data_IF_190086416607
#
_entry.id   IF_190086416607
#
_cell.length_a   1.000
_cell.length_b   1.000
_cell.length_c   1.000
_cell.angle_alpha   90.00
_cell.angle_beta   90.00
_cell.angle_gamma   90.00
#
_symmetry.space_group_name_H-M   'P 1'
#
loop_
_entity.id
_entity.type
_entity.pdbx_description
1 polymer ?
#
# COMPACT_ATOMS: atom_id res chain seq x y z
N UNK A 1 87.35 -38.38 -9.33
CA UNK A 1 86.53 -39.25 -9.12
C UNK A 1 85.01 -39.21 -8.23
N UNK A 2 83.78 -39.03 -8.99
CA UNK A 2 82.70 -39.87 -8.27
C UNK A 2 81.63 -38.73 -7.61
N UNK A 3 80.83 -38.47 -7.62
CA UNK A 3 79.36 -38.60 -8.51
C UNK A 3 78.93 -38.03 -7.99
N UNK A 4 78.13 -37.11 -8.58
CA UNK A 4 77.04 -36.12 -8.26
C UNK A 4 75.94 -36.65 -7.97
N UNK A 5 74.91 -37.19 -7.32
CA UNK A 5 74.04 -37.74 -7.18
C UNK A 5 72.74 -36.55 -7.42
N UNK A 6 72.15 -36.97 -8.16
CA UNK A 6 71.11 -36.33 -8.74
C UNK A 6 70.22 -36.40 -7.53
N UNK A 7 69.64 -35.34 -6.62
CA UNK A 7 68.12 -35.18 -6.29
C UNK A 7 67.61 -34.11 -7.06
N UNK A 8 66.81 -34.77 -8.20
CA UNK A 8 65.15 -33.98 -8.57
C UNK A 8 64.34 -34.09 -7.18
N UNK A 9 64.35 -32.98 -6.96
CA UNK A 9 63.15 -32.25 -6.41
C UNK A 9 61.79 -32.28 -6.59
N UNK A 10 61.50 -32.76 -7.43
CA UNK A 10 60.16 -32.30 -7.83
C UNK A 10 58.83 -31.73 -6.82
N UNK A 11 59.21 -30.12 -6.54
CA UNK A 11 58.33 -29.71 -6.07
C UNK A 11 56.99 -29.35 -6.95
N UNK A 12 56.16 -30.28 -6.47
CA UNK A 12 54.58 -30.22 -6.93
C UNK A 12 54.10 -29.25 -6.61
N UNK A 13 54.40 -28.12 -7.38
CA UNK A 13 53.40 -26.68 -6.81
C UNK A 13 51.73 -27.30 -7.28
N UNK A 14 51.26 -27.71 -5.62
CA UNK A 14 49.74 -27.48 -5.65
C UNK A 14 48.94 -26.21 -5.93
N UNK A 15 49.43 -25.66 -6.96
CA UNK A 15 48.41 -24.73 -7.38
C UNK A 15 46.83 -24.74 -6.24
N UNK A 16 46.67 -24.23 -5.35
CA UNK A 16 45.28 -24.03 -4.69
C UNK A 16 44.19 -23.15 -6.21
N UNK A 17 43.27 -24.19 -6.71
CA UNK A 17 42.39 -23.43 -7.55
C UNK A 17 41.70 -22.99 -6.69
N UNK A 18 42.04 -22.15 -6.93
CA UNK A 18 40.65 -20.82 -6.20
C UNK A 18 39.64 -21.16 -7.13
N UNK A 19 38.99 -21.75 -6.62
CA UNK A 19 37.27 -21.70 -6.72
C UNK A 19 36.90 -20.35 -6.84
N UNK A 20 36.69 -19.48 -8.23
CA UNK A 20 36.18 -18.29 -8.09
C UNK A 20 34.83 -18.95 -8.04
N UNK A 21 34.61 -18.52 -6.61
CA UNK A 21 32.42 -18.35 -5.78
C UNK A 21 31.88 -17.64 -7.31
N UNK A 22 31.59 -18.56 -8.26
CA UNK A 22 30.91 -17.86 -9.27
C UNK A 22 29.73 -16.97 -8.40
N UNK A 23 29.99 -15.85 -8.15
CA UNK A 23 29.18 -14.90 -7.26
C UNK A 23 27.68 -15.09 -7.58
N UNK A 24 27.10 -15.49 -6.96
CA UNK A 24 25.49 -15.65 -7.47
C UNK A 24 24.97 -14.25 -8.12
N UNK A 25 24.36 -14.62 -9.35
CA UNK A 25 23.52 -13.43 -10.56
C UNK A 25 22.78 -12.75 -9.27
N UNK A 26 23.11 -11.19 -9.24
CA UNK A 26 22.09 -10.60 -8.34
C UNK A 26 21.62 -9.79 -9.66
N UNK A 27 20.00 -8.45 -9.00
CA UNK A 27 19.31 -8.51 -9.51
C UNK A 27 19.18 -7.37 -8.71
N UNK A 28 19.54 -6.02 -9.50
CA UNK A 28 19.67 -4.78 -8.59
C UNK A 28 17.91 -4.18 -8.42
N UNK A 29 17.56 -3.78 -7.04
CA UNK A 29 16.07 -3.13 -7.38
C UNK A 29 15.94 -2.13 -5.93
N UNK A 30 14.67 -1.77 -5.64
CA UNK A 30 14.37 -1.11 -4.13
C UNK A 30 13.24 -1.40 -3.65
N UNK A 31 13.31 -1.30 -2.59
CA UNK A 31 11.65 -1.20 -1.71
C UNK A 31 11.33 -0.09 -1.92
N UNK A 32 9.80 -0.60 -2.28
CA UNK A 32 8.78 0.56 -2.66
C UNK A 32 7.41 0.38 -1.68
N UNK A 33 6.73 1.52 -1.52
CA UNK A 33 5.90 1.72 -0.52
C UNK A 33 4.39 0.93 -1.41
N UNK A 34 3.44 0.34 -0.76
CA UNK A 34 2.13 0.46 -1.00
C UNK A 34 1.66 2.05 -0.11
N UNK A 35 1.23 3.20 -0.46
CA UNK A 35 1.04 4.16 -0.13
C UNK A 35 -0.84 4.04 -0.09
N UNK A 36 -1.38 4.48 1.08
CA UNK A 36 -2.81 4.50 1.18
C UNK A 36 -2.70 6.34 1.59
N UNK A 37 -3.32 6.53 0.42
CA UNK A 37 -3.65 8.05 0.56
C UNK A 37 -5.16 8.53 0.95
N UNK A 38 -5.04 9.47 1.82
CA UNK A 38 -6.12 9.67 2.71
C UNK A 38 -6.41 11.63 1.90
N UNK A 39 -7.89 11.61 1.53
CA UNK A 39 -8.27 13.03 0.62
C UNK A 39 -9.75 13.50 1.91
N UNK A 40 -10.39 13.71 1.51
CA UNK A 40 -11.29 14.43 1.91
C UNK A 40 -12.47 14.26 0.85
N UNK A 41 -13.67 14.04 1.03
CA UNK A 41 -14.99 13.34 0.08
C UNK A 41 -15.09 14.98 -0.49
N UNK A 42 -14.97 15.97 -0.18
CA UNK A 42 -15.62 17.20 -0.44
C UNK A 42 -14.65 18.55 -0.78
N UNK A 43 -14.61 19.26 -1.60
CA UNK A 43 -13.85 20.50 -1.52
C UNK A 43 -13.90 21.59 0.05
N UNK A 44 -12.87 21.81 0.10
CA UNK A 44 -12.46 22.65 1.24
C UNK A 44 -11.22 23.32 2.29
N UNK A 45 -11.42 23.94 3.19
CA UNK A 45 -9.93 24.49 3.55
C UNK A 45 -9.83 23.85 4.73
N UNK A 46 -7.91 23.41 4.44
CA UNK A 46 -7.59 22.42 5.91
C UNK A 46 -7.72 23.30 6.61
N UNK A 47 -8.13 22.80 8.19
CA UNK A 47 -8.50 23.62 9.26
C UNK A 47 -7.41 23.24 10.08
N UNK A 48 -7.37 22.09 10.41
CA UNK A 48 -6.58 21.14 11.16
C UNK A 48 -5.93 20.03 10.72
N UNK A 49 -4.58 19.88 10.89
CA UNK A 49 -3.82 18.81 10.85
C UNK A 49 -3.36 18.28 12.32
N UNK A 50 -4.10 17.14 12.61
CA UNK A 50 -3.48 16.34 14.00
C UNK A 50 -2.35 15.38 14.20
N UNK A 51 -1.87 15.66 12.78
CA UNK A 51 -0.80 14.62 12.86
C UNK A 51 0.35 15.31 12.00
N UNK A 52 1.79 14.30 12.61
CA UNK A 52 3.06 15.13 12.00
C UNK A 52 3.94 13.94 11.04
N UNK A 53 4.44 14.55 10.12
CA UNK A 53 5.60 13.49 8.86
C UNK A 53 5.80 12.81 9.84
N UNK A 54 6.03 11.18 9.92
CA UNK A 54 6.97 10.01 10.78
C UNK A 54 5.72 9.70 12.12
N UNK A 55 4.92 10.31 12.61
CA UNK A 55 3.85 9.62 13.26
C UNK A 55 3.33 8.85 12.74
N UNK A 56 3.05 7.56 14.12
CA UNK A 56 2.52 6.45 14.18
C UNK A 56 0.90 6.78 14.51
N UNK A 57 -0.07 6.02 13.52
CA UNK A 57 -1.33 6.39 14.00
C UNK A 57 -1.99 5.17 13.40
N UNK A 58 -3.37 4.83 14.34
CA UNK A 58 -4.39 3.66 14.58
C UNK A 58 -5.17 4.01 13.42
N UNK A 59 -5.87 2.96 13.40
CA UNK A 59 -7.03 2.98 12.80
C UNK A 59 -8.60 3.76 13.56
N UNK A 60 -8.97 5.04 12.99
CA UNK A 60 -10.11 5.11 13.79
C UNK A 60 -9.48 6.75 14.20
N UNK A 61 -8.17 6.73 14.57
CA UNK A 61 -7.23 8.32 14.95
C UNK A 61 -7.47 9.61 14.06
N UNK A 62 -8.32 10.65 14.78
CA UNK A 62 -8.30 11.83 14.19
C UNK A 62 -6.67 12.16 13.07
N UNK A 63 -6.96 12.48 11.96
CA UNK A 63 -6.13 13.05 10.87
C UNK A 63 -5.76 14.35 10.72
N UNK A 64 -7.11 14.85 9.95
CA UNK A 64 -7.13 16.22 9.73
C UNK A 64 -8.42 16.78 9.60
N UNK A 65 -8.85 18.08 10.03
CA UNK A 65 -10.43 18.74 9.67
C UNK A 65 -10.56 19.58 8.61
N UNK A 66 -11.36 19.51 7.74
CA UNK A 66 -11.40 20.56 6.90
C UNK A 66 -12.87 21.35 6.94
N UNK A 67 -12.49 22.86 6.86
CA UNK A 67 -13.51 23.90 6.94
C UNK A 67 -14.87 23.20 7.09
N UNK A 68 -15.90 22.94 7.83
CA UNK A 68 -17.33 23.04 8.22
C UNK A 68 -18.37 24.00 8.35
N UNK A 69 -18.14 25.07 8.23
CA UNK A 69 -18.88 26.12 8.53
C UNK A 69 -20.38 26.12 7.68
N UNK A 70 -20.12 25.97 6.71
CA UNK A 70 -21.35 25.54 5.38
C UNK A 70 -22.32 24.35 5.95
N UNK A 71 -21.46 23.49 6.23
CA UNK A 71 -22.09 22.36 6.90
C UNK A 71 -23.06 22.58 8.12
N UNK A 72 -22.43 22.83 8.72
CA UNK A 72 -23.36 23.52 10.56
C UNK A 72 -24.33 24.01 9.99
N UNK A 73 -24.52 25.18 9.09
CA UNK A 73 -25.35 25.77 8.69
C UNK A 73 -26.86 25.43 7.94
N UNK A 74 -25.75 24.13 7.30
CA UNK A 74 -26.93 23.41 6.49
C UNK A 74 -27.73 22.54 7.26
N UNK A 75 -26.82 22.27 8.15
CA UNK A 75 -27.09 20.96 9.39
C UNK A 75 -28.70 22.19 10.18
N UNK A 76 -28.44 23.29 10.47
CA UNK A 76 -29.45 24.42 11.27
C UNK A 76 -30.28 24.64 10.74
N UNK A 77 -30.54 24.34 9.37
CA UNK A 77 -31.50 24.72 8.65
C UNK A 77 -32.60 23.37 8.01
N UNK A 78 -31.75 22.09 7.93
CA UNK A 78 -32.60 20.96 7.87
C UNK A 78 -33.10 20.35 9.06
N UNK A 79 -32.66 21.07 10.49
CA UNK A 79 -33.06 20.91 11.82
C UNK A 79 -34.41 21.68 11.80
N UNK A 80 -34.45 22.76 11.24
CA UNK A 80 -35.39 23.77 11.68
C UNK A 80 -36.78 22.97 10.84
N UNK A 81 -36.13 22.54 9.31
CA UNK A 81 -37.07 21.66 8.41
C UNK A 81 -37.87 20.62 9.48
N UNK A 82 -37.17 19.78 9.81
CA UNK A 82 -37.68 18.87 10.25
C UNK A 82 -38.52 18.74 11.81
N UNK A 83 -38.16 19.71 12.46
CA UNK A 83 -38.91 20.55 13.47
C UNK A 83 -40.56 20.73 12.71
N UNK A 84 -40.25 21.48 11.71
CA UNK A 84 -41.84 21.80 11.37
C UNK A 84 -42.31 20.81 10.61
N UNK A 85 -41.20 19.77 9.92
CA UNK A 85 -42.69 18.89 8.93
C UNK A 85 -42.75 18.02 10.43
N UNK A 86 -42.30 17.59 11.46
CA UNK A 86 -42.81 16.81 12.66
C UNK A 86 -44.56 17.35 13.30
N UNK A 87 -44.34 18.87 13.74
CA UNK A 87 -44.89 19.36 13.70
C UNK A 87 -46.41 19.37 12.90
N UNK A 88 -46.14 19.69 11.64
CA UNK A 88 -46.94 19.39 10.82
C UNK A 88 -48.09 18.01 10.92
N UNK A 89 -46.78 16.97 11.24
CA UNK A 89 -47.54 15.75 10.93
C UNK A 89 -48.09 15.53 12.72
N UNK A 90 -47.70 15.95 13.49
CA UNK A 90 -48.53 15.73 14.84
C UNK A 90 -49.75 16.45 14.67
N UNK A 91 -50.07 17.55 14.12
CA UNK A 91 -51.38 18.27 13.75
C UNK A 91 -52.13 17.88 13.04
N UNK A 92 -51.44 16.96 11.95
CA UNK A 92 -52.20 16.00 10.83
C UNK A 92 -52.73 14.79 11.47
N UNK A 93 -52.15 14.19 11.87
CA UNK A 93 -52.58 12.78 13.06
C UNK A 93 -53.49 12.96 14.60
N UNK A 94 -53.56 14.52 14.31
CA UNK A 94 -54.42 14.44 15.79
C UNK A 94 -55.34 15.05 15.39
N UNK A 95 -55.77 15.35 14.09
CA UNK A 95 -57.12 15.50 13.37
C UNK A 95 -57.53 14.54 13.00
N UNK A 96 -57.28 13.83 12.40
CA UNK A 96 -57.50 12.12 11.72
C UNK A 96 -57.77 11.35 12.71
N UNK A 97 -57.17 11.91 13.80
CA UNK A 97 -57.66 10.99 15.27
C UNK A 97 -58.96 11.39 15.82
N UNK A 98 -59.75 12.66 15.48
CA UNK A 98 -60.85 13.74 16.08
C UNK A 98 -61.53 13.61 14.77
N UNK A 99 -61.26 12.89 13.67
CA UNK A 99 -62.40 12.38 12.86
C UNK A 99 -62.50 13.83 11.65
N UNK A 100 -62.00 15.04 12.31
CA UNK A 100 -61.70 16.57 11.59
C UNK A 100 -60.78 16.54 10.19
N UNK A 101 -59.55 15.73 10.48
CA UNK A 101 -59.24 15.60 9.36
C UNK A 101 -59.09 14.75 8.31
N UNK A 102 -58.39 14.65 6.97
CA UNK A 102 -58.52 13.55 6.49
C UNK A 102 -57.12 12.42 6.38
N UNK A 103 -57.16 11.17 5.91
CA UNK A 103 -56.28 10.59 5.90
C UNK A 103 -55.37 10.76 4.57
N UNK A 104 -56.00 11.31 3.74
CA UNK A 104 -54.72 12.30 2.75
C UNK A 104 -53.76 13.13 3.40
N UNK A 105 -54.29 13.99 4.12
CA UNK A 105 -53.52 14.83 4.93
C UNK A 105 -52.68 14.12 5.53
N UNK A 106 -52.83 13.45 6.37
CA UNK A 106 -52.07 12.55 6.93
C UNK A 106 -50.53 11.71 6.82
N UNK A 107 -51.50 11.07 5.27
CA UNK A 107 -49.93 10.87 4.52
C UNK A 107 -49.13 11.52 3.91
N UNK A 108 -49.77 12.51 3.43
CA UNK A 108 -48.78 13.81 2.95
C UNK A 108 -47.94 14.79 3.69
N UNK A 109 -48.31 14.48 5.28
CA UNK A 109 -47.58 15.15 6.58
C UNK A 109 -46.76 13.91 6.35
N UNK A 110 -47.29 12.56 6.53
CA UNK A 110 -46.19 11.58 6.95
C UNK A 110 -45.05 11.51 5.73
N UNK A 111 -45.30 11.83 4.55
CA UNK A 111 -44.04 11.72 3.12
C UNK A 111 -43.36 13.43 3.34
N UNK A 112 -43.59 14.41 3.96
CA UNK A 112 -43.07 15.23 4.27
C UNK A 112 -41.89 15.24 5.72
N UNK A 113 -42.22 14.39 6.71
CA UNK A 113 -42.13 14.07 7.85
C UNK A 113 -40.62 13.22 7.34
N UNK A 114 -41.03 12.14 6.43
CA UNK A 114 -39.65 11.41 5.77
C UNK A 114 -38.81 11.85 5.01
N UNK A 115 -38.94 12.92 4.52
CA UNK A 115 -37.98 13.35 3.82
C UNK A 115 -37.29 14.20 4.45
N UNK A 116 -37.62 15.10 4.99
CA UNK A 116 -36.98 16.07 6.15
C UNK A 116 -36.01 15.57 7.12
N UNK A 117 -36.98 14.04 7.71
CA UNK A 117 -35.98 12.93 8.28
C UNK A 117 -34.81 12.66 7.73
N UNK A 118 -34.70 12.18 5.95
CA UNK A 118 -33.77 11.50 5.15
C UNK A 118 -32.86 12.92 4.83
N UNK A 119 -33.13 14.02 5.07
CA UNK A 119 -32.34 15.24 4.73
C UNK A 119 -31.59 15.31 5.55
N UNK A 120 -32.10 15.37 6.82
CA UNK A 120 -30.78 15.77 8.24
C UNK A 120 -29.99 14.58 8.68
N UNK A 121 -30.14 13.19 8.30
CA UNK A 121 -29.62 11.90 8.22
C UNK A 121 -28.20 12.42 6.86
N UNK A 122 -28.32 13.04 6.08
CA UNK A 122 -27.57 13.63 4.69
C UNK A 122 -26.94 14.83 5.10
N UNK A 123 -27.17 15.58 5.29
CA UNK A 123 -26.38 16.69 5.99
C UNK A 123 -25.65 16.35 7.27
N UNK A 124 -26.03 15.46 8.27
CA UNK A 124 -25.24 15.05 9.51
C UNK A 124 -23.81 14.56 8.83
N UNK A 125 -24.48 13.46 8.04
CA UNK A 125 -23.23 12.91 7.46
C UNK A 125 -21.74 13.18 6.64
N UNK A 126 -22.48 14.23 6.05
CA UNK A 126 -21.77 15.51 5.42
C UNK A 126 -21.07 15.89 6.35
N UNK A 127 -21.34 16.41 7.39
CA UNK A 127 -20.65 17.17 8.44
C UNK A 127 -19.64 16.31 9.19
N UNK A 128 -20.16 15.28 9.28
CA UNK A 128 -19.19 14.51 9.88
C UNK A 128 -18.23 13.93 9.19
N UNK A 129 -18.10 13.91 7.82
CA UNK A 129 -16.93 13.78 6.76
C UNK A 129 -15.78 14.73 6.97
N UNK A 130 -16.46 15.80 7.11
CA UNK A 130 -15.45 17.02 7.54
C UNK A 130 -13.93 16.83 8.47
N UNK A 131 -14.30 15.92 9.27
CA UNK A 131 -13.34 15.42 10.21
C UNK A 131 -12.69 14.08 9.60
N UNK A 132 -11.64 13.76 9.07
CA UNK A 132 -11.13 12.45 8.39
C UNK A 132 -10.00 11.87 9.47
N UNK A 133 -10.59 10.74 9.35
CA UNK A 133 -9.70 9.64 10.65
C UNK A 133 -9.34 8.27 9.56
N UNK A 134 -8.32 8.07 10.40
CA UNK A 134 -7.02 7.24 9.77
C UNK A 134 -8.09 5.67 9.38
N UNK A 135 -8.30 5.27 8.08
CA UNK A 135 -8.91 3.74 7.82
C UNK A 135 -7.86 2.76 8.36
N UNK A 136 -6.37 2.68 8.52
CA UNK A 136 -5.78 2.22 8.89
C UNK A 136 -4.59 2.13 9.63
N UNK A 137 -4.57 1.30 10.35
CA UNK A 137 -2.58 1.38 11.13
C UNK A 137 -1.88 1.97 10.50
N UNK A 138 -0.54 2.57 10.98
CA UNK A 138 0.39 2.88 9.89
C UNK A 138 1.19 4.03 11.00
N UNK A 139 1.77 4.70 9.79
CA UNK A 139 2.81 6.11 10.15
C UNK A 139 2.87 6.74 8.56
N UNK A 140 2.64 8.09 9.10
CA UNK A 140 2.46 9.28 7.95
C UNK A 140 3.78 9.39 7.26
N UNK A 141 3.96 8.99 5.60
CA UNK A 141 4.74 9.38 5.26
C UNK A 141 5.39 10.61 4.57
N UNK A 142 3.83 11.62 4.23
CA UNK A 142 3.98 12.60 3.30
C UNK A 142 2.92 13.75 3.92
N UNK A 143 2.91 14.67 3.68
CA UNK A 143 1.74 15.48 3.86
C UNK A 143 1.89 16.80 2.76
N UNK A 144 0.66 16.81 1.76
CA UNK A 144 0.36 17.48 0.11
C UNK A 144 -0.14 18.59 0.80
N UNK A 145 -0.99 18.63 2.24
CA UNK A 145 -1.78 19.62 2.26
C UNK A 145 -1.55 20.40 3.18
N UNK A 146 -1.68 21.87 4.07
CA UNK A 146 -1.15 22.35 5.25
C UNK A 146 -2.26 22.92 5.61
N UNK A 147 -2.65 23.25 6.95
CA UNK A 147 -3.62 24.46 7.86
C UNK A 147 -3.30 25.62 6.95
N UNK A 148 -4.46 25.73 6.22
CA UNK A 148 -4.94 26.97 5.54
C UNK A 148 -5.20 27.08 4.18
N UNK A 149 -4.67 25.73 3.54
CA UNK A 149 -4.70 25.31 2.26
C UNK A 149 -6.26 24.92 1.70
N UNK A 150 -6.68 25.21 0.63
CA UNK A 150 -7.55 24.49 0.01
C UNK A 150 -6.98 23.17 -1.06
N UNK A 151 -7.85 22.27 -0.73
CA UNK A 151 -7.89 20.77 -0.90
C UNK A 151 -9.48 20.34 -1.74
N UNK A 152 -8.93 20.22 -3.39
CA UNK A 152 -10.01 19.69 -4.18
C UNK A 152 -10.66 18.25 -3.42
N UNK A 153 -11.78 17.79 -3.77
CA UNK A 153 -12.51 16.24 -3.51
C UNK A 153 -11.69 15.35 -3.74
N UNK A 154 -11.40 14.73 -3.40
CA UNK A 154 -10.14 13.73 -3.33
C UNK A 154 -8.65 13.28 -4.17
N UNK A 155 -8.59 14.89 -3.65
CA UNK A 155 -6.86 14.75 -3.74
C UNK A 155 -6.34 14.46 -2.21
N UNK A 156 -5.35 13.93 -2.33
CA UNK A 156 -4.50 13.61 -0.93
C UNK A 156 -4.30 14.68 0.31
N UNK A 157 -4.66 14.29 0.76
CA UNK A 157 -3.91 15.35 1.81
C UNK A 157 -2.63 15.11 2.65
N UNK A 158 -2.43 13.38 2.40
CA UNK A 158 -1.48 12.95 3.92
C UNK A 158 -1.58 11.40 2.62
N UNK A 159 -0.20 11.00 3.18
CA UNK A 159 -0.48 9.56 2.59
C UNK A 159 0.07 8.83 3.98
N UNK A 160 -0.35 7.61 4.04
CA UNK A 160 -0.26 6.47 5.24
C UNK A 160 0.52 5.54 4.52
N UNK A 161 1.59 4.69 5.29
CA UNK A 161 2.11 3.61 4.99
C UNK A 161 1.86 2.04 6.23
N UNK A 162 0.92 1.52 6.16
CA UNK A 162 0.64 0.57 6.77
C UNK A 162 2.07 -0.56 6.80
N UNK A 163 2.04 -1.14 8.15
CA UNK A 163 3.04 -2.11 8.74
C UNK A 163 3.25 -3.02 7.50
N UNK A 164 4.01 -3.05 6.97
CA UNK A 164 4.40 -4.34 6.05
C UNK A 164 4.20 -4.17 4.54
N UNK A 165 3.41 -2.92 4.31
CA UNK A 165 2.72 -2.51 3.53
C UNK A 165 4.07 -2.18 2.14
N UNK A 166 4.87 -2.91 1.67
CA UNK A 166 6.24 -2.71 0.93
C UNK A 166 6.60 -4.01 -0.01
N UNK A 167 6.87 -3.65 -0.92
CA UNK A 167 7.63 -4.36 -1.96
C UNK A 167 9.07 -4.51 -2.58
N UNK A 168 9.23 -5.58 -2.70
CA UNK A 168 11.06 -5.44 -3.25
C UNK A 168 10.69 -5.27 -5.06
N UNK A 169 10.80 -4.01 -5.35
CA UNK A 169 10.79 -4.23 -7.07
C UNK A 169 12.16 -3.88 -7.82
N UNK A 170 12.44 -4.89 -8.41
CA UNK A 170 13.67 -5.09 -9.50
C UNK A 170 13.42 -5.35 -10.80
N UNK A 171 14.36 -5.41 -11.16
CA UNK A 171 14.40 -5.79 -12.93
C UNK A 171 15.08 -6.94 -13.20
N UNK A 172 14.77 -7.83 -14.35
CA UNK A 172 15.31 -9.08 -14.60
C UNK A 172 15.59 -9.14 -16.33
N UNK A 173 16.60 -9.67 -16.58
CA UNK A 173 16.75 -9.40 -18.33
C UNK A 173 16.18 -10.27 -18.92
N UNK A 174 15.07 -10.74 -20.37
CA UNK A 174 14.70 -11.36 -20.76
C UNK A 174 14.90 -12.75 -20.71
N UNK A 175 16.35 -13.22 -20.82
CA UNK A 175 17.14 -14.35 -20.89
C UNK A 175 16.76 -14.93 -19.54
N UNK A 176 16.62 -14.33 -18.40
CA UNK A 176 15.76 -14.92 -17.20
C UNK A 176 14.68 -14.90 -16.79
N UNK A 177 13.55 -14.10 -17.74
CA UNK A 177 12.35 -14.75 -17.09
C UNK A 177 11.99 -15.67 -17.19
N UNK A 178 11.97 -16.98 -18.48
CA UNK A 178 11.50 -17.90 -17.70
C UNK A 178 11.96 -19.01 -17.26
N UNK A 179 12.62 -18.44 -16.10
CA UNK A 179 13.30 -18.92 -14.80
C UNK A 179 12.88 -18.80 -13.20
N UNK A 180 11.82 -17.41 -13.81
CA UNK A 180 10.97 -16.75 -13.31
C UNK A 180 9.15 -17.27 -12.70
N UNK A 181 9.07 -17.99 -11.76
CA UNK A 181 7.66 -18.28 -11.40
C UNK A 181 6.75 -17.35 -10.68
N UNK A 182 5.81 -16.91 -10.59
CA UNK A 182 4.72 -16.66 -9.31
C UNK A 182 4.34 -17.43 -8.19
N UNK A 183 4.93 -16.69 -6.80
CA UNK A 183 5.47 -17.74 -5.84
C UNK A 183 6.71 -18.14 -5.68
N UNK A 184 7.90 -18.10 -6.36
CA UNK A 184 9.02 -18.26 -6.10
C UNK A 184 9.56 -17.67 -4.97
N UNK A 185 10.50 -17.84 -4.23
CA UNK A 185 11.06 -17.31 -3.34
C UNK A 185 12.49 -17.13 -3.61
N UNK A 186 12.71 -15.30 -3.28
CA UNK A 186 13.78 -14.77 -3.82
C UNK A 186 14.70 -14.21 -2.62
N UNK A 187 16.08 -14.37 -2.59
CA UNK A 187 16.60 -13.68 -1.48
C UNK A 187 17.02 -12.43 -1.98
N UNK A 188 16.98 -11.53 -0.56
CA UNK A 188 17.25 -9.89 -0.75
C UNK A 188 18.06 -9.66 0.13
N UNK A 189 19.05 -9.14 -0.55
CA UNK A 189 20.18 -8.40 0.63
C UNK A 189 20.06 -6.79 0.35
N UNK A 190 20.69 -6.22 1.53
CA UNK A 190 20.86 -4.76 1.46
C UNK A 190 21.97 -4.61 2.05
N UNK A 191 22.84 -2.98 2.54
CA UNK A 191 23.16 -2.44 3.16
C UNK A 191 22.78 -2.46 4.54
N UNK A 192 23.42 -3.12 5.46
CA UNK A 192 22.70 -2.88 7.09
C UNK A 192 21.92 -3.89 7.34
N UNK A 193 20.97 -4.47 6.65
CA UNK A 193 20.29 -5.42 6.58
C UNK A 193 20.55 -7.19 7.13
N UNK A 194 19.63 -7.92 8.49
CA UNK A 194 19.97 -8.69 8.79
C UNK A 194 20.03 -9.64 7.49
N UNK A 195 20.73 -11.04 7.49
CA UNK A 195 21.14 -11.72 6.98
C UNK A 195 19.75 -12.51 6.76
N UNK A 196 19.48 -13.24 5.64
CA UNK A 196 18.88 -14.40 5.41
C UNK A 196 17.39 -13.89 4.75
N UNK A 197 17.44 -12.68 4.16
CA UNK A 197 16.10 -12.00 4.41
C UNK A 197 15.51 -12.49 2.48
N UNK A 198 14.68 -12.97 3.10
CA UNK A 198 13.74 -13.60 1.71
C UNK A 198 12.61 -12.69 0.99
N UNK A 199 11.47 -12.75 -0.28
CA UNK A 199 10.67 -12.12 -0.46
C UNK A 199 9.90 -13.30 -1.79
N UNK A 200 8.97 -13.31 -1.51
CA UNK A 200 7.70 -14.07 -2.27
C UNK A 200 7.20 -13.29 -3.86
N UNK A 201 8.11 -13.70 -5.09
CA UNK A 201 7.27 -13.03 -6.26
C UNK A 201 6.08 -13.14 -6.29
N UNK A 202 5.41 -12.02 -6.54
CA UNK A 202 3.73 -11.51 -6.43
C UNK A 202 3.71 -11.06 -7.47
N UNK A 203 4.37 -10.45 -8.41
CA UNK A 203 3.99 -9.72 -9.80
C UNK A 203 5.32 -9.71 -10.92
N UNK A 204 4.99 -10.34 -12.47
CA UNK A 204 5.78 -10.37 -12.79
C UNK A 204 5.06 -9.30 -14.19
N UNK A 205 5.69 -8.31 -14.59
CA UNK A 205 5.44 -7.89 -15.52
C UNK A 205 5.26 -8.26 -16.91
N UNK A 206 3.89 -8.31 -17.95
CA UNK A 206 3.55 -8.69 -19.09
C UNK A 206 4.68 -7.69 -19.89
N UNK A 207 4.91 -7.01 -19.86
CA UNK A 207 5.44 -5.34 -20.96
C UNK A 207 6.99 -5.45 -20.25
N UNK A 208 7.90 -5.49 -21.85
CA UNK A 208 9.09 -5.21 -21.26
C UNK A 208 9.51 -3.45 -20.89
N UNK A 209 10.46 -2.87 -19.73
CA UNK A 209 10.84 -1.53 -19.69
C UNK A 209 12.16 -1.71 -20.21
N UNK A 210 11.98 -0.59 -20.77
CA UNK A 210 13.89 -0.01 -21.05
C UNK A 210 14.46 0.88 -20.53
N UNK A 211 15.68 0.35 -19.60
CA UNK A 211 16.56 1.14 -18.96
C UNK A 211 17.21 2.26 -19.52
N UNK A 212 17.54 3.35 -19.68
CA UNK A 212 17.62 4.60 -20.62
C UNK A 212 18.51 4.70 -21.53
N UNK A 213 18.59 5.46 -22.55
CA UNK A 213 17.32 5.90 -23.63
C UNK A 213 18.19 4.61 -24.46
N UNK A 214 17.14 4.40 -25.42
CA UNK A 214 16.85 3.95 -26.58
C UNK A 214 17.49 3.86 -28.50
N UNK A 215 17.97 3.23 -27.85
CA UNK A 215 18.70 2.85 -30.24
C UNK A 215 18.41 1.52 -30.44
N UNK A 216 17.33 1.20 -31.43
CA UNK A 216 17.11 -0.40 -31.67
C UNK A 216 18.03 -0.67 -32.19
N UNK A 217 19.11 -1.37 -32.00
CA UNK A 217 20.14 -2.22 -32.80
C UNK A 217 20.02 -3.56 -31.46
N UNK A 218 20.42 -4.95 -33.00
CA UNK A 218 20.06 -5.93 -32.27
C UNK A 218 21.14 -6.40 -30.78
N UNK A 219 22.10 -5.37 -30.27
CA UNK A 219 22.85 -5.33 -28.79
C UNK A 219 21.80 -4.89 -27.94
N UNK A 220 20.89 -4.12 -28.31
CA UNK A 220 19.78 -3.19 -27.34
C UNK A 220 18.76 -4.60 -26.99
N UNK A 221 18.75 -5.50 -27.66
CA UNK A 221 17.87 -6.27 -26.85
C UNK A 221 18.38 -7.44 -25.44
N UNK A 222 19.50 -7.16 -25.38
CA UNK A 222 19.98 -7.41 -24.01
C UNK A 222 19.85 -6.69 -22.94
N UNK A 223 19.14 -5.72 -23.18
CA UNK A 223 19.06 -3.96 -22.19
C UNK A 223 17.43 -4.74 -21.78
N UNK A 224 16.73 -5.21 -22.48
CA UNK A 224 15.09 -5.81 -22.33
C UNK A 224 15.05 -6.12 -20.96
N UNK A 225 14.60 -5.35 -19.53
CA UNK A 225 14.14 -5.68 -18.36
C UNK A 225 12.57 -6.16 -18.68
N UNK A 226 12.31 -6.82 -17.75
CA UNK A 226 11.02 -6.92 -17.16
C UNK A 226 11.03 -6.82 -15.14
N UNK A 227 10.34 -5.97 -15.14
CA UNK A 227 9.91 -5.72 -13.73
C UNK A 227 8.83 -6.79 -13.29
N UNK A 228 9.95 -7.35 -11.71
CA UNK A 228 9.28 -8.43 -10.85
C UNK A 228 9.15 -7.31 -9.74
N UNK A 229 8.02 -7.73 -8.74
CA UNK A 229 7.45 -7.23 -7.31
C UNK A 229 7.51 -8.68 -6.46
N UNK A 230 8.16 -8.32 -5.19
CA UNK A 230 7.86 -9.13 -4.67
C UNK A 230 7.14 -9.30 -2.78
N UNK A 231 6.99 -9.93 -2.56
CA UNK A 231 6.67 -9.64 -1.24
C UNK A 231 7.43 -10.05 -0.19
N UNK A 232 8.10 -9.28 0.67
CA UNK A 232 8.99 -9.34 2.06
C UNK A 232 8.77 -9.93 2.72
N UNK A 233 8.98 -11.29 3.24
CA UNK A 233 8.77 -11.58 4.42
C UNK A 233 8.78 -11.51 5.52
N UNK A 234 9.96 -10.69 6.01
CA UNK A 234 9.86 -9.21 6.81
C UNK A 234 10.06 -8.22 6.22
N UNK A 235 9.06 -7.67 6.10
CA UNK A 235 8.59 -6.16 5.53
C UNK A 235 9.05 -5.15 6.63
N UNK A 236 9.08 -5.22 8.09
CA UNK A 236 9.49 -4.28 9.07
C UNK A 236 11.26 -4.15 9.25
N UNK A 237 11.73 -5.06 8.90
CA UNK A 237 13.24 -5.07 8.23
C UNK A 237 14.13 -4.44 7.20
N UNK A 238 13.27 -3.66 6.28
CA UNK A 238 13.44 -2.66 4.95
C UNK A 238 12.61 -1.96 4.87
N UNK A 239 13.74 -0.80 5.07
CA UNK A 239 13.10 0.85 4.36
C UNK A 239 12.88 0.65 2.70
N UNK A 240 11.61 2.22 2.98
CA UNK A 240 10.70 2.71 1.66
C UNK A 240 12.46 3.21 1.00
N UNK A 241 12.55 2.99 -0.27
CA UNK A 241 13.55 3.96 -0.58
C UNK A 241 15.08 2.65 -0.70
N UNK A 242 15.28 2.23 0.03
CA UNK A 242 16.38 1.47 0.28
C UNK A 242 16.51 0.69 -1.00
N UNK A 243 17.76 0.77 -1.15
CA UNK A 243 18.45 -0.24 -2.93
C UNK A 243 18.95 -1.70 -2.18
N UNK A 244 18.32 -2.83 -2.72
CA UNK A 244 18.54 -3.82 -2.78
C UNK A 244 18.91 -5.30 -3.94
N UNK A 245 19.75 -5.55 -3.81
CA UNK A 245 20.53 -6.67 -4.55
C UNK A 245 19.46 -7.86 -4.27
N UNK A 246 18.77 -8.75 -5.49
CA UNK A 246 17.78 -9.70 -5.34
C UNK A 246 18.65 -11.06 -5.70
N UNK A 247 18.66 -12.19 -5.23
CA UNK A 247 18.97 -12.84 -6.13
C UNK A 247 17.97 -14.45 -6.35
N UNK A 248 18.09 -14.90 -7.17
CA UNK A 248 16.82 -15.87 -7.36
C UNK A 248 16.83 -16.87 -6.25
N UNK A 249 16.41 -17.70 -5.52
CA UNK A 249 16.32 -18.87 -5.23
C UNK A 249 15.88 -20.48 -5.94
N UNK A 250 16.71 -21.51 -5.22
CA UNK A 250 16.61 -22.60 -6.50
C UNK A 250 14.91 -22.62 -6.90
N UNK A 251 14.29 -23.32 -7.90
CA UNK A 251 12.79 -23.39 -7.87
C UNK A 251 12.03 -24.51 -7.02
N UNK A 252 11.07 -24.02 -6.89
CA UNK A 252 10.36 -24.58 -5.85
C UNK A 252 9.87 -25.96 -6.43
N UNK A 253 10.35 -26.68 -7.73
CA UNK A 253 10.24 -27.73 -8.61
C UNK A 253 12.00 -28.25 -8.40
N UNK A 254 12.53 -27.82 -8.37
CA UNK A 254 13.76 -27.96 -7.99
C UNK A 254 14.36 -28.42 -6.50
N UNK A 255 13.71 -28.44 -5.67
CA UNK A 255 13.90 -29.08 -3.80
C UNK A 255 13.42 -30.61 -3.98
N UNK A 256 14.22 -31.41 -3.67
CA UNK A 256 14.06 -32.43 -3.21
C UNK A 256 13.05 -33.08 -2.60
N UNK A 257 12.04 -34.04 -2.79
CA UNK A 257 10.99 -34.14 -1.82
C UNK A 257 11.17 -34.41 -0.55
N UNK A 258 12.14 -34.52 0.12
CA UNK A 258 12.73 -35.11 1.56
C UNK A 258 12.67 -33.64 2.00
N UNK A 259 12.77 -32.39 1.31
CA UNK A 259 12.74 -30.70 2.51
C UNK A 259 11.16 -30.44 2.07
N UNK A 260 10.39 -30.58 1.66
CA UNK A 260 9.09 -30.54 1.34
C UNK A 260 8.07 -30.89 3.03
N UNK A 261 8.41 -31.91 3.22
CA UNK A 261 8.01 -32.05 4.29
C UNK A 261 8.13 -31.75 5.87
N UNK A 262 9.36 -31.08 6.25
CA UNK A 262 9.69 -30.57 6.69
C UNK A 262 9.07 -29.06 7.28
N UNK A 263 8.58 -28.70 6.31
CA UNK A 263 7.28 -27.05 6.00
C UNK A 263 6.11 -27.13 5.95
N UNK A 264 5.52 -28.40 6.47
CA UNK A 264 3.95 -28.91 6.60
C UNK A 264 3.72 -29.57 7.77
N UNK A 265 5.01 -29.49 8.85
CA UNK A 265 4.97 -30.20 10.21
C UNK A 265 4.89 -28.75 11.32
N UNK A 266 5.23 -27.72 10.54
CA UNK A 266 5.48 -26.33 11.68
C UNK A 266 4.45 -25.48 11.41
N UNK A 267 2.97 -25.86 11.08
CA UNK A 267 2.05 -25.15 10.77
C UNK A 267 0.66 -26.00 11.52
N UNK A 268 0.63 -26.62 11.99
CA UNK A 268 -0.26 -27.35 12.80
C UNK A 268 -0.31 -26.98 14.80
#
# INVERSE_FOLDING_TARGET
>A
MRALRRCALTCLLALPLAACDQGETSYQGWIEANLIFVAPDEVGRVQTLAVGEGDAVKTGEPLFTVDDDLQQADLAQVTASLTNAQQSYDRAKFLAGTGTGTQKDLDAATAVLRDAQARLNSSQTRLARRKVFSPVDGSVQQIYFRPGEMVPAGRPVLALLPPGNVKARFYVPQAVLPKIALGDTVRVRCDGCPGGLTARVSFIARQSEFTPPVIYSLQERSKLVFLIEALPDQPTALRVGQPIDVALGPRRQDVPVAQQKSGAEARQ
#
